data_IF_332636646880
#
_entry.id   IF_332636646880
#
_cell.length_a   1.000
_cell.length_b   1.000
_cell.length_c   1.000
_cell.angle_alpha   90.00
_cell.angle_beta   90.00
_cell.angle_gamma   90.00
#
_symmetry.space_group_name_H-M   'P 1'
#
loop_
_entity.id
_entity.type
_entity.pdbx_description
1 polymer ?
#
# COMPACT_ATOMS: atom_id res chain seq x y z
N UNK A 1 -17.21 -56.51 -98.50
CA UNK A 1 -16.39 -56.05 -99.13
C UNK A 1 -17.11 -54.65 -98.75
N UNK A 2 -17.00 -53.32 -98.07
CA UNK A 2 -16.10 -53.00 -97.54
C UNK A 2 -16.00 -51.71 -97.09
N UNK A 3 -15.94 -51.32 -95.69
CA UNK A 3 -14.15 -50.94 -95.37
C UNK A 3 -14.95 -49.29 -95.56
N UNK A 4 -14.86 -48.50 -94.12
CA UNK A 4 -13.80 -48.42 -92.60
C UNK A 4 -13.98 -47.05 -92.21
N UNK A 5 -13.88 -47.00 -91.09
CA UNK A 5 -13.23 -45.94 -90.72
C UNK A 5 -14.36 -44.92 -90.06
N UNK A 6 -13.91 -44.47 -88.77
CA UNK A 6 -14.10 -43.28 -88.05
C UNK A 6 -13.46 -42.17 -88.07
N UNK A 7 -14.09 -40.86 -87.78
CA UNK A 7 -13.25 -39.82 -86.78
C UNK A 7 -14.15 -38.72 -86.21
N UNK A 8 -13.98 -38.34 -85.45
CA UNK A 8 -14.37 -37.68 -84.77
C UNK A 8 -15.19 -36.07 -84.65
N UNK A 9 -15.46 -35.93 -83.32
CA UNK A 9 -16.25 -34.71 -83.14
C UNK A 9 -17.31 -33.51 -83.38
N UNK A 10 -18.45 -33.37 -82.19
CA UNK A 10 -18.91 -32.04 -81.44
C UNK A 10 -19.21 -32.00 -80.34
N UNK A 11 -18.32 -31.24 -79.54
CA UNK A 11 -18.78 -30.93 -78.29
C UNK A 11 -20.16 -29.92 -77.91
N UNK A 12 -20.72 -29.90 -76.88
CA UNK A 12 -22.13 -29.51 -76.72
C UNK A 12 -23.29 -30.04 -76.41
N UNK A 13 -23.78 -29.99 -75.36
CA UNK A 13 -25.13 -29.82 -75.16
C UNK A 13 -25.07 -30.13 -73.52
N UNK A 14 -24.96 -28.97 -72.58
CA UNK A 14 -25.99 -28.49 -71.88
C UNK A 14 -27.42 -29.54 -71.57
N UNK A 15 -27.28 -30.19 -70.08
CA UNK A 15 -28.30 -30.77 -69.59
C UNK A 15 -28.14 -29.53 -68.08
N UNK A 16 -29.14 -28.83 -67.85
CA UNK A 16 -29.24 -27.74 -66.66
C UNK A 16 -28.96 -28.95 -65.58
N UNK A 17 -27.82 -27.93 -64.69
CA UNK A 17 -27.75 -28.13 -63.39
C UNK A 17 -29.15 -27.41 -62.73
N UNK A 18 -30.23 -28.27 -62.35
CA UNK A 18 -31.80 -27.71 -61.51
C UNK A 18 -30.72 -26.69 -60.72
N UNK A 19 -31.51 -25.53 -60.25
CA UNK A 19 -31.14 -24.62 -59.24
C UNK A 19 -30.94 -25.81 -57.75
N UNK A 20 -30.00 -25.61 -57.17
CA UNK A 20 -29.66 -26.19 -55.89
C UNK A 20 -30.23 -25.42 -54.73
N UNK A 21 -31.22 -25.75 -54.21
CA UNK A 21 -32.08 -24.68 -53.28
C UNK A 21 -31.06 -24.53 -52.14
N UNK A 22 -29.88 -23.42 -52.24
CA UNK A 22 -29.29 -23.18 -51.06
C UNK A 22 -30.21 -22.94 -50.48
N UNK A 23 -29.94 -23.80 -48.75
CA UNK A 23 -30.39 -23.53 -47.46
C UNK A 23 -30.29 -22.23 -47.23
N UNK A 24 -30.89 -21.19 -47.54
CA UNK A 24 -31.17 -19.98 -46.62
C UNK A 24 -32.15 -20.24 -46.01
N UNK A 25 -31.69 -20.31 -44.49
CA UNK A 25 -32.99 -20.23 -43.48
C UNK A 25 -33.55 -18.34 -43.64
N UNK A 26 -34.85 -18.36 -44.52
CA UNK A 26 -35.50 -17.48 -44.38
C UNK A 26 -35.56 -16.60 -43.49
N UNK A 27 -35.16 -15.25 -43.40
CA UNK A 27 -35.92 -14.64 -41.86
C UNK A 27 -37.21 -14.52 -41.69
N UNK A 28 -38.38 -14.73 -43.26
CA UNK A 28 -39.77 -15.12 -43.16
C UNK A 28 -39.80 -16.74 -42.29
N UNK A 29 -39.66 -17.47 -42.76
CA UNK A 29 -39.57 -18.83 -42.26
C UNK A 29 -39.47 -18.71 -40.68
N UNK A 30 -38.14 -18.43 -40.04
CA UNK A 30 -38.16 -17.88 -38.75
C UNK A 30 -39.54 -17.28 -38.01
N UNK A 31 -39.88 -16.10 -38.43
CA UNK A 31 -40.82 -14.98 -37.79
C UNK A 31 -42.10 -15.95 -38.09
N UNK A 32 -42.25 -16.81 -38.78
CA UNK A 32 -43.75 -17.81 -38.89
C UNK A 32 -43.48 -18.72 -38.17
N UNK A 33 -42.24 -19.23 -38.04
CA UNK A 33 -42.06 -20.09 -36.72
C UNK A 33 -42.27 -19.93 -34.91
N UNK A 34 -42.39 -18.80 -34.96
CA UNK A 34 -42.66 -17.80 -34.05
C UNK A 34 -43.82 -17.42 -33.94
N UNK A 35 -44.31 -16.79 -34.73
CA UNK A 35 -46.04 -16.71 -34.55
C UNK A 35 -46.91 -17.74 -34.21
N UNK A 36 -46.17 -18.77 -34.96
CA UNK A 36 -47.18 -19.90 -34.99
C UNK A 36 -46.98 -21.09 -33.09
N UNK A 37 -45.79 -20.70 -32.99
CA UNK A 37 -45.25 -21.75 -31.67
C UNK A 37 -45.62 -20.20 -30.49
N UNK A 38 -45.98 -19.16 -30.71
CA UNK A 38 -46.15 -17.95 -29.70
C UNK A 38 -46.81 -18.48 -28.75
N UNK A 39 -48.08 -18.82 -28.30
CA UNK A 39 -48.28 -19.83 -27.23
C UNK A 39 -47.33 -20.36 -26.10
N UNK A 40 -46.90 -21.43 -27.24
CA UNK A 40 -45.97 -22.30 -26.23
C UNK A 40 -44.48 -21.82 -25.81
N UNK A 41 -44.46 -20.65 -26.73
CA UNK A 41 -43.03 -20.28 -26.62
C UNK A 41 -43.34 -19.17 -25.29
N UNK A 42 -44.27 -18.37 -25.19
CA UNK A 42 -44.51 -17.17 -24.17
C UNK A 42 -44.92 -17.85 -22.89
N UNK A 43 -45.36 -19.63 -23.17
CA UNK A 43 -46.27 -20.23 -21.40
C UNK A 43 -44.70 -20.94 -21.58
N UNK A 44 -43.93 -20.84 -22.16
CA UNK A 44 -42.34 -21.95 -21.54
C UNK A 44 -41.29 -20.75 -21.34
N UNK A 45 -41.70 -19.26 -21.20
CA UNK A 45 -40.87 -18.08 -20.75
C UNK A 45 -41.61 -17.81 -19.70
N UNK A 46 -42.91 -17.82 -19.29
CA UNK A 46 -43.71 -17.48 -18.18
C UNK A 46 -43.56 -18.68 -16.85
N UNK A 47 -43.09 -19.94 -17.61
CA UNK A 47 -43.14 -21.00 -16.69
C UNK A 47 -41.38 -21.28 -16.18
N UNK A 48 -40.41 -20.49 -16.77
CA UNK A 48 -39.20 -20.58 -16.84
C UNK A 48 -39.08 -19.90 -15.98
N UNK A 49 -39.64 -18.27 -16.13
CA UNK A 49 -39.79 -17.59 -15.02
C UNK A 49 -40.32 -17.49 -13.92
N UNK A 50 -41.23 -17.80 -13.61
CA UNK A 50 -41.73 -18.44 -12.43
C UNK A 50 -40.31 -19.06 -11.70
N UNK A 51 -40.50 -20.21 -11.93
CA UNK A 51 -39.62 -20.99 -11.82
C UNK A 51 -38.49 -20.37 -11.01
N UNK A 52 -37.70 -19.76 -12.19
CA UNK A 52 -36.25 -18.71 -11.67
C UNK A 52 -36.50 -17.13 -10.83
N UNK A 53 -38.01 -17.34 -10.82
CA UNK A 53 -38.48 -16.04 -9.32
C UNK A 53 -38.48 -16.28 -7.96
N UNK A 54 -39.28 -17.95 -8.07
CA UNK A 54 -39.31 -18.95 -7.07
C UNK A 54 -37.64 -19.34 -6.39
N UNK A 55 -37.04 -19.68 -7.38
CA UNK A 55 -35.32 -19.70 -6.61
C UNK A 55 -35.23 -18.62 -7.18
N UNK A 56 -34.97 -17.39 -7.08
CA UNK A 56 -34.49 -16.31 -6.61
C UNK A 56 -34.56 -15.86 -5.49
N UNK A 57 -36.00 -16.09 -4.67
CA UNK A 57 -36.60 -16.05 -3.57
C UNK A 57 -35.56 -16.81 -2.06
N UNK A 58 -34.97 -17.66 -3.06
CA UNK A 58 -34.37 -18.61 -1.84
C UNK A 58 -33.17 -18.28 -1.70
N UNK A 59 -33.04 -17.29 -2.10
CA UNK A 59 -31.33 -16.68 -2.08
C UNK A 59 -31.49 -15.58 -1.77
N UNK A 60 -30.76 -15.44 -0.04
CA UNK A 60 -30.62 -14.43 1.19
C UNK A 60 -30.06 -13.06 0.19
N UNK A 61 -30.92 -11.95 0.96
CA UNK A 61 -30.64 -10.37 0.31
C UNK A 61 -29.71 -10.23 1.10
N UNK A 62 -28.43 -9.69 0.31
CA UNK A 62 -27.28 -8.87 0.53
C UNK A 62 -27.08 -7.45 0.69
N UNK A 63 -26.80 -7.23 1.58
CA UNK A 63 -26.30 -5.43 1.54
C UNK A 63 -25.04 -4.95 1.82
N UNK A 64 -24.78 -4.14 1.21
CA UNK A 64 -23.14 -3.86 1.46
C UNK A 64 -22.81 -1.73 1.82
N UNK A 65 -22.12 -2.48 2.92
CA UNK A 65 -21.74 -1.25 3.69
C UNK A 65 -20.30 -0.88 2.97
N UNK A 66 -19.92 0.60 2.71
CA UNK A 66 -18.48 1.10 2.84
C UNK A 66 -17.61 2.06 3.79
N UNK A 67 -16.87 1.63 3.77
CA UNK A 67 -16.08 2.63 4.42
C UNK A 67 -15.07 3.08 3.75
N UNK A 68 -14.59 4.77 4.23
CA UNK A 68 -13.17 5.06 3.29
C UNK A 68 -12.31 5.56 4.03
N UNK A 69 -10.81 5.42 4.13
CA UNK A 69 -9.99 5.62 4.71
C UNK A 69 -8.74 6.48 4.09
N UNK A 70 -8.81 7.18 4.08
CA UNK A 70 -7.40 8.12 3.87
C UNK A 70 -5.95 7.55 4.20
N UNK A 71 -4.85 7.48 2.85
CA UNK A 71 -3.83 6.83 3.42
C UNK A 71 -2.65 8.16 3.91
N UNK A 72 -2.38 8.47 4.93
CA UNK A 72 -1.22 8.87 6.37
C UNK A 72 -0.47 9.52 5.17
N UNK A 73 0.01 10.80 4.50
CA UNK A 73 1.08 11.50 4.30
C UNK A 73 1.99 11.71 5.03
N UNK A 74 3.24 11.15 4.83
CA UNK A 74 4.26 11.55 5.41
C UNK A 74 4.92 12.61 5.01
N UNK A 75 4.29 13.86 5.55
CA UNK A 75 5.42 14.94 4.59
C UNK A 75 5.19 16.23 5.16
N UNK A 76 3.77 16.47 5.98
CA UNK A 76 3.26 17.71 5.60
C UNK A 76 4.09 19.29 6.57
N UNK A 77 4.66 18.64 7.48
CA UNK A 77 5.03 19.41 8.73
C UNK A 77 6.65 20.07 8.62
N UNK A 78 7.38 18.48 8.27
CA UNK A 78 8.98 18.21 8.08
C UNK A 78 9.18 18.99 7.16
N UNK A 79 8.62 19.16 5.79
CA UNK A 79 8.75 19.78 5.05
C UNK A 79 8.44 21.61 4.80
N UNK A 80 8.01 21.60 5.71
CA UNK A 80 7.55 23.13 5.81
C UNK A 80 8.79 23.47 7.19
N UNK A 81 9.15 22.78 8.48
CA UNK A 81 10.57 23.45 8.89
C UNK A 81 11.46 23.20 8.40
N UNK A 82 12.22 22.50 7.09
CA UNK A 82 13.16 22.34 6.52
C UNK A 82 13.15 23.65 6.10
N UNK A 83 12.01 24.18 5.54
CA UNK A 83 12.13 25.46 4.21
C UNK A 83 12.34 26.93 5.28
N UNK A 84 12.40 26.74 6.51
CA UNK A 84 12.26 27.82 7.18
C UNK A 84 13.35 28.33 8.37
N UNK A 85 14.55 27.10 8.08
CA UNK A 85 15.81 27.67 8.79
C UNK A 85 17.12 27.24 7.65
N UNK A 86 17.86 27.91 8.35
CA UNK A 86 19.70 28.07 7.65
C UNK A 86 20.39 27.10 7.75
N UNK A 87 19.95 25.59 7.61
CA UNK A 87 20.40 24.50 7.85
C UNK A 87 19.37 23.91 6.41
N UNK A 88 18.59 24.60 5.90
CA UNK A 88 17.79 24.07 4.53
C UNK A 88 18.43 23.12 3.95
N UNK A 89 19.25 22.79 3.45
CA UNK A 89 20.00 22.18 2.53
C UNK A 89 19.28 20.92 1.94
N UNK A 90 18.02 21.51 0.90
CA UNK A 90 17.73 20.11 -0.10
C UNK A 90 16.85 19.09 0.53
N UNK A 91 16.52 18.72 2.19
CA UNK A 91 16.40 17.32 2.18
C UNK A 91 14.75 17.31 2.11
N UNK A 92 13.86 18.06 1.70
CA UNK A 92 12.34 17.79 1.52
C UNK A 92 12.18 17.50 0.20
N UNK A 93 12.89 17.72 -0.61
CA UNK A 93 12.30 16.43 -1.81
C UNK A 93 12.51 15.38 -2.30
N UNK A 94 13.57 14.60 -1.51
CA UNK A 94 14.29 13.16 -2.11
C UNK A 94 13.50 12.24 -0.77
N UNK A 95 12.34 12.31 0.00
CA UNK A 95 11.65 11.53 0.74
C UNK A 95 10.38 11.45 0.35
N UNK A 96 10.29 10.88 -1.36
CA UNK A 96 8.93 10.27 -1.67
C UNK A 96 8.26 9.01 -0.55
N UNK A 97 7.52 9.51 -0.08
CA UNK A 97 6.66 8.36 0.59
C UNK A 97 5.60 7.66 -0.39
N UNK A 98 6.52 7.05 -0.98
CA UNK A 98 5.48 6.07 -2.04
C UNK A 98 5.07 4.86 -0.75
N UNK A 99 4.05 5.20 -0.04
CA UNK A 99 3.93 4.06 0.95
C UNK A 99 2.86 3.28 0.12
N UNK A 100 3.57 1.69 0.29
CA UNK A 100 3.35 0.55 -0.68
C UNK A 100 1.50 0.26 -0.24
N UNK A 101 0.81 0.46 -1.19
CA UNK A 101 -0.26 0.13 -1.24
C UNK A 101 -0.81 -1.47 -0.95
N UNK A 102 -0.15 -2.01 -1.30
CA UNK A 102 0.25 -3.47 -0.34
C UNK A 102 0.05 -4.16 0.98
N UNK A 103 1.01 -2.89 1.36
CA UNK A 103 1.05 -3.24 2.93
C UNK A 103 -0.49 -2.97 3.52
N UNK A 104 -1.32 -1.99 3.28
CA UNK A 104 -2.59 -1.60 3.80
C UNK A 104 -3.55 -2.67 3.36
N UNK A 105 -3.46 -3.43 1.97
CA UNK A 105 -4.30 -4.48 1.62
C UNK A 105 -3.85 -5.37 2.44
N UNK A 106 -2.77 -6.02 3.06
CA UNK A 106 -2.28 -7.06 3.93
C UNK A 106 -2.91 -6.57 5.28
N UNK A 107 -2.57 -5.32 5.76
CA UNK A 107 -2.55 -5.19 6.97
C UNK A 107 -4.11 -5.37 7.55
N UNK A 108 -5.13 -5.10 6.63
CA UNK A 108 -7.10 -5.31 6.54
C UNK A 108 -7.06 -6.42 6.21
N UNK A 109 -6.31 -7.06 5.66
CA UNK A 109 -6.82 -9.10 5.30
C UNK A 109 -5.71 -9.62 6.79
N UNK A 110 -5.22 -9.10 7.46
CA UNK A 110 -4.18 -9.69 8.75
C UNK A 110 -5.67 -10.73 9.54
N UNK A 111 -4.81 -11.93 9.84
CA UNK A 111 -5.02 -12.50 10.54
C UNK A 111 -5.76 -12.37 12.08
N UNK A 112 -4.72 -11.48 12.41
CA UNK A 112 -5.43 -10.75 14.09
C UNK A 112 -6.44 -9.53 14.09
N UNK A 113 -6.89 -8.89 13.18
CA UNK A 113 -8.21 -8.42 12.40
C UNK A 113 -8.88 -9.09 12.44
N UNK A 114 -8.73 -10.13 11.78
CA UNK A 114 -10.00 -10.83 11.43
C UNK A 114 -10.47 -11.97 12.28
N UNK A 115 -9.74 -12.23 13.26
CA UNK A 115 -9.91 -12.75 14.49
C UNK A 115 -10.38 -12.17 15.71
N UNK A 116 -10.09 -10.74 15.48
CA UNK A 116 -10.65 -9.76 16.62
C UNK A 116 -12.28 -9.42 16.04
N UNK A 117 -12.38 -9.32 14.71
CA UNK A 117 -13.93 -9.34 14.23
C UNK A 117 -14.85 -10.28 14.31
N UNK A 118 -14.06 -11.31 14.12
CA UNK A 118 -14.49 -12.66 14.20
C UNK A 118 -15.38 -13.00 15.31
N UNK A 119 -14.82 -12.82 16.79
CA UNK A 119 -15.07 -12.89 17.85
C UNK A 119 -15.91 -11.99 18.54
N UNK A 120 -15.67 -10.75 18.01
CA UNK A 120 -16.69 -9.40 18.57
C UNK A 120 -17.59 -9.70 18.07
N UNK A 121 -18.27 -9.94 17.20
CA UNK A 121 -19.58 -10.75 16.53
C UNK A 121 -20.31 -11.86 16.40
N UNK A 122 -19.19 -12.63 17.04
CA UNK A 122 -19.52 -14.05 17.07
C UNK A 122 -20.03 -14.58 15.80
N UNK A 123 -19.39 -14.57 14.86
CA UNK A 123 -19.69 -14.73 13.12
C UNK A 123 -19.34 -16.08 12.94
N UNK A 124 -19.01 -16.92 13.90
CA UNK A 124 -18.96 -18.32 14.08
C UNK A 124 -20.08 -19.31 13.24
N UNK A 125 -20.86 -18.41 14.74
CA UNK A 125 -22.63 -19.08 14.19
C UNK A 125 -23.17 -18.75 13.24
N UNK A 126 -22.94 -17.32 12.71
CA UNK A 126 -23.53 -16.68 11.31
C UNK A 126 -23.11 -17.27 10.31
N UNK A 127 -21.75 -17.52 10.21
CA UNK A 127 -21.55 -18.31 8.73
C UNK A 127 -21.52 -20.10 9.05
N UNK A 128 -21.73 -20.55 10.17
CA UNK A 128 -21.91 -22.13 10.51
C UNK A 128 -20.76 -23.01 10.22
N UNK A 129 -19.46 -22.15 10.08
CA UNK A 129 -18.23 -22.96 10.70
C UNK A 129 -17.58 -23.00 11.13
N UNK A 130 -17.33 -24.33 11.76
CA UNK A 130 -16.36 -25.20 12.54
C UNK A 130 -15.49 -24.54 13.12
N UNK A 131 -14.62 -24.09 12.38
CA UNK A 131 -13.11 -23.92 12.14
C UNK A 131 -12.72 -22.29 12.38
N UNK A 132 -12.49 -21.71 12.82
CA UNK A 132 -11.79 -20.33 12.64
C UNK A 132 -10.88 -19.88 11.51
N UNK A 133 -10.47 -21.24 10.63
CA UNK A 133 -10.04 -21.30 9.49
C UNK A 133 -10.53 -20.94 8.32
N UNK A 134 -12.04 -21.81 8.22
CA UNK A 134 -12.93 -21.41 7.49
C UNK A 134 -13.71 -19.85 7.66
N UNK A 135 -13.87 -19.37 8.70
CA UNK A 135 -14.49 -18.25 9.51
C UNK A 135 -13.69 -17.30 8.58
N UNK A 136 -12.47 -17.17 8.78
CA UNK A 136 -11.40 -16.56 8.19
C UNK A 136 -11.60 -16.12 6.22
N UNK A 137 -11.87 -17.66 5.70
CA UNK A 137 -11.88 -17.40 4.39
C UNK A 137 -13.12 -17.15 4.35
N UNK A 138 -14.47 -17.14 4.69
CA UNK A 138 -15.66 -17.03 4.58
C UNK A 138 -15.59 -14.99 5.03
N UNK A 139 -15.38 -14.30 5.57
CA UNK A 139 -14.98 -13.51 6.09
C UNK A 139 -14.50 -12.77 4.80
N UNK A 140 -12.82 -12.96 4.36
CA UNK A 140 -12.17 -12.37 3.01
C UNK A 140 -13.14 -12.58 2.05
N UNK A 141 -13.80 -13.84 1.81
CA UNK A 141 -14.29 -13.30 0.37
C UNK A 141 -15.87 -12.36 0.42
N UNK A 142 -15.87 -11.64 1.62
CA UNK A 142 -17.39 -10.78 2.04
C UNK A 142 -16.64 -9.73 2.19
N UNK A 143 -15.64 -9.54 2.65
CA UNK A 143 -14.80 -8.18 2.76
C UNK A 143 -13.77 -7.79 1.94
N UNK A 144 -14.40 -7.13 0.89
CA UNK A 144 -13.46 -5.88 -0.52
C UNK A 144 -12.92 -5.24 0.17
N UNK A 145 -11.54 -5.41 0.06
CA UNK A 145 -10.24 -3.78 -0.22
C UNK A 145 -10.16 -3.40 -1.08
N UNK A 146 -10.34 -2.47 -2.05
CA UNK A 146 -9.69 -1.90 -3.42
C UNK A 146 -9.36 -0.66 -2.38
N UNK A 147 -8.08 -0.14 -3.20
CA UNK A 147 -7.06 0.68 -3.11
C UNK A 147 -6.90 1.77 -4.00
N UNK A 148 -7.32 2.95 -4.13
CA UNK A 148 -7.09 3.43 -5.56
C UNK A 148 -7.41 5.24 -5.01
N UNK A 149 -5.71 5.94 -5.48
CA UNK A 149 -6.12 7.53 -5.18
C UNK A 149 -6.18 7.95 -3.73
N UNK A 150 -4.79 7.18 -3.19
CA UNK A 150 -4.56 7.72 -1.75
C UNK A 150 -6.13 6.98 -1.33
N UNK A 151 -6.91 6.70 -1.63
CA UNK A 151 -7.86 6.47 -0.67
C UNK A 151 -8.04 4.84 -0.17
N UNK A 152 -8.53 4.09 0.76
CA UNK A 152 -8.55 2.58 0.96
C UNK A 152 -9.98 2.60 1.19
N UNK A 153 -11.00 1.83 0.15
CA UNK A 153 -12.52 1.38 0.35
C UNK A 153 -12.42 0.17 0.74
N UNK A 154 -12.78 -0.16 1.75
CA UNK A 154 -13.57 -0.99 2.68
C UNK A 154 -15.33 -1.34 1.88
N UNK A 155 -15.31 -2.49 2.00
CA UNK A 155 -16.80 -3.00 1.25
C UNK A 155 -17.46 -4.22 1.97
N UNK A 156 -18.01 -4.60 2.76
CA UNK A 156 -18.57 -5.76 3.65
C UNK A 156 -19.66 -5.87 2.81
N UNK A 157 -20.12 -7.26 2.63
CA UNK A 157 -21.61 -7.93 2.36
C UNK A 157 -22.04 -9.14 3.59
N UNK A 158 -23.21 -8.02 3.59
CA UNK A 158 -24.08 -9.46 5.10
C UNK A 158 -25.31 -9.40 4.61
N UNK A 159 -26.04 -10.21 5.15
CA UNK A 159 -27.44 -10.28 5.15
C UNK A 159 -28.34 -9.33 5.47
N UNK A 160 -27.73 -8.74 6.97
CA UNK A 160 -28.14 -7.85 8.20
C UNK A 160 -27.55 -6.56 7.50
N UNK A 161 -28.43 -5.73 6.89
CA UNK A 161 -27.81 -4.36 7.18
C UNK A 161 -26.93 -3.57 8.21
N UNK A 162 -27.81 -3.49 9.44
CA UNK A 162 -26.94 -3.01 10.61
C UNK A 162 -25.68 -3.82 10.92
N UNK A 163 -25.52 -5.11 10.88
CA UNK A 163 -24.12 -5.94 11.40
C UNK A 163 -22.74 -5.50 9.92
N UNK A 164 -23.91 -5.51 8.60
CA UNK A 164 -22.74 -4.83 8.21
C UNK A 164 -21.85 -3.62 8.23
N UNK A 165 -23.16 -2.41 8.25
CA UNK A 165 -22.30 -1.16 8.98
C UNK A 165 -21.47 -1.49 10.11
N UNK A 166 -21.78 -2.28 10.83
CA UNK A 166 -21.05 -2.30 12.30
C UNK A 166 -19.82 -3.35 11.82
N UNK A 167 -19.85 -4.33 11.24
CA UNK A 167 -18.74 -5.04 10.82
C UNK A 167 -17.67 -4.01 10.20
N UNK A 168 -18.32 -3.32 9.31
CA UNK A 168 -17.18 -2.40 8.44
C UNK A 168 -16.81 -1.17 9.10
N UNK A 169 -17.47 -0.81 9.87
CA UNK A 169 -16.73 0.49 11.34
C UNK A 169 -15.86 -0.26 11.72
N UNK A 170 -16.17 -1.74 12.00
CA UNK A 170 -15.23 -2.29 13.49
C UNK A 170 -13.79 -2.51 12.63
N UNK A 171 -13.64 -2.91 11.56
CA UNK A 171 -12.76 -3.29 10.57
C UNK A 171 -11.78 -2.05 10.32
N UNK A 172 -12.33 -1.21 10.24
CA UNK A 172 -11.51 0.49 10.09
C UNK A 172 -10.85 0.19 11.86
N UNK A 173 -11.89 0.21 12.48
CA UNK A 173 -11.13 0.33 14.06
C UNK A 173 -10.02 -0.30 14.08
N UNK A 174 -10.01 -1.36 14.09
CA UNK A 174 -8.83 -2.50 13.91
C UNK A 174 -7.73 -2.13 13.29
N UNK A 175 -8.15 -1.69 12.15
CA UNK A 175 -6.97 -1.10 10.66
C UNK A 175 -5.95 0.31 11.47
N UNK A 176 -6.84 0.83 11.98
CA UNK A 176 -6.33 2.11 12.71
C UNK A 176 -5.63 1.49 14.20
N UNK A 177 -6.13 1.12 14.58
CA UNK A 177 -5.13 0.04 16.15
C UNK A 177 -4.41 -0.74 15.88
N UNK A 178 -4.30 -1.42 14.53
CA UNK A 178 -3.10 -1.94 14.39
C UNK A 178 -1.97 -1.50 13.36
N UNK A 179 -2.44 -0.44 12.87
CA UNK A 179 -1.53 0.62 12.13
C UNK A 179 -0.75 1.41 13.26
N UNK A 180 -1.16 1.66 14.40
CA UNK A 180 -0.94 2.44 15.49
C UNK A 180 0.15 1.74 16.05
N UNK A 181 0.20 0.07 16.47
CA UNK A 181 1.02 -0.59 16.93
C UNK A 181 1.75 -1.06 16.33
N UNK A 182 2.12 -0.94 14.94
CA UNK A 182 2.96 -1.33 14.01
C UNK A 182 3.99 -0.20 13.95
N UNK A 183 3.62 1.09 13.92
CA UNK A 183 3.53 2.44 14.03
C UNK A 183 4.82 2.88 15.22
N UNK A 184 6.32 2.07 15.34
CA UNK A 184 7.18 2.52 15.73
C UNK A 184 7.98 3.65 14.95
N UNK A 185 7.68 4.95 14.83
CA UNK A 185 7.78 5.90 14.04
C UNK A 185 9.41 5.82 14.21
N UNK A 186 10.02 6.63 13.34
CA UNK A 186 11.94 6.39 12.93
C UNK A 186 11.60 7.58 13.73
N UNK A 187 10.78 8.63 13.79
CA UNK A 187 11.04 9.72 15.29
C UNK A 187 10.78 9.35 16.70
N UNK A 188 10.38 8.23 17.12
CA UNK A 188 9.96 7.72 18.47
C UNK A 188 11.76 7.31 18.59
N UNK A 189 12.39 6.51 17.60
CA UNK A 189 12.98 6.01 17.71
C UNK A 189 14.72 7.46 17.94
N UNK A 190 14.40 7.93 17.22
CA UNK A 190 15.47 9.03 17.34
C UNK A 190 15.06 10.34 18.45
N UNK A 191 13.76 9.89 19.10
CA UNK A 191 13.45 10.81 20.58
C UNK A 191 14.24 9.71 21.52
N UNK A 192 13.97 8.68 21.37
CA UNK A 192 14.36 7.93 22.83
C UNK A 192 15.91 7.96 22.47
N UNK A 193 16.97 8.05 20.92
CA UNK A 193 18.12 7.99 21.02
C UNK A 193 18.54 9.24 21.56
N UNK A 194 17.87 10.82 21.09
CA UNK A 194 18.34 12.02 21.77
C UNK A 194 18.11 11.88 23.22
N UNK A 195 17.09 11.68 23.83
CA UNK A 195 16.76 10.93 25.40
C UNK A 195 18.04 10.80 26.31
N UNK A 196 18.66 10.05 25.51
CA UNK A 196 19.73 9.22 25.73
C UNK A 196 20.88 10.27 25.63
N UNK A 197 20.82 10.49 24.79
CA UNK A 197 22.53 11.59 24.73
C UNK A 197 21.73 13.16 25.46
N UNK A 198 20.94 13.20 25.48
CA UNK A 198 20.89 14.62 26.73
C UNK A 198 20.98 14.25 27.88
N UNK A 199 20.56 13.00 28.59
CA UNK A 199 21.14 12.63 29.91
C UNK A 199 22.48 12.79 30.04
N UNK A 200 23.27 12.22 28.94
CA UNK A 200 24.53 11.75 28.83
C UNK A 200 24.95 12.68 28.66
N UNK A 201 24.77 13.82 28.06
CA UNK A 201 25.46 15.38 27.85
C UNK A 201 24.89 16.17 29.54
N UNK A 202 24.00 16.00 29.51
CA UNK A 202 23.78 16.84 31.26
C UNK A 202 24.52 16.12 32.25
N UNK A 203 25.18 15.47 32.17
CA UNK A 203 25.85 14.32 33.26
C UNK A 203 27.13 14.93 32.92
N UNK A 204 28.06 14.89 31.73
CA UNK A 204 29.31 15.34 31.02
C UNK A 204 29.31 17.13 31.91
N UNK A 205 27.94 17.47 31.76
CA UNK A 205 28.14 18.99 31.48
C UNK A 205 28.47 19.35 32.99
N UNK A 206 27.57 18.68 33.59
CA UNK A 206 27.53 18.99 35.86
C UNK A 206 29.14 18.85 35.81
N UNK A 207 29.79 17.26 35.66
CA UNK A 207 30.99 16.88 35.81
C UNK A 207 32.15 17.67 35.38
N UNK A 208 32.26 18.67 34.25
CA UNK A 208 32.67 19.32 34.20
C UNK A 208 32.61 21.07 34.70
N UNK A 209 31.79 21.51 34.95
CA UNK A 209 31.18 22.24 35.95
C UNK A 209 31.92 21.95 37.28
N UNK A 210 31.58 20.85 37.74
CA UNK A 210 32.05 20.62 38.84
C UNK A 210 33.57 20.66 38.99
N UNK A 211 34.30 19.99 37.91
CA UNK A 211 35.43 20.08 37.67
C UNK A 211 36.49 21.68 37.64
N UNK A 212 35.81 22.83 36.64
CA UNK A 212 35.62 23.71 36.65
C UNK A 212 35.67 24.63 37.68
N UNK A 213 34.55 24.40 38.58
CA UNK A 213 34.45 24.66 40.39
C UNK A 213 35.99 24.56 41.16
N UNK A 214 36.25 23.23 40.82
CA UNK A 214 37.64 22.81 42.18
C UNK A 214 38.64 22.97 41.53
N UNK A 215 38.92 23.47 40.16
CA UNK A 215 40.14 24.52 39.55
C UNK A 215 40.15 26.26 40.32
N UNK A 216 38.82 26.91 39.78
CA UNK A 216 38.64 28.14 40.62
C UNK A 216 39.00 28.32 41.79
N UNK A 217 38.43 27.28 42.63
CA UNK A 217 38.97 27.49 43.94
C UNK A 217 40.40 27.45 44.09
N UNK A 218 41.44 26.24 43.46
CA UNK A 218 42.60 26.15 44.40
C UNK A 218 43.72 27.42 42.87
N UNK A 219 42.77 28.17 42.21
CA UNK A 219 43.85 28.59 41.60
C UNK A 219 43.79 30.15 42.07
N UNK A 220 43.03 31.06 42.69
CA UNK A 220 42.63 32.18 43.46
C UNK A 220 42.51 32.82 41.86
N UNK A 221 42.50 33.04 40.97
CA UNK A 221 42.97 33.89 39.96
C UNK A 221 40.98 33.79 39.14
N UNK A 222 40.80 34.75 39.34
CA UNK A 222 39.39 35.66 39.09
C UNK A 222 39.89 35.74 37.62
N UNK A 223 39.16 35.13 36.64
CA UNK A 223 39.03 35.47 34.54
C UNK A 223 39.76 35.56 34.17
N UNK A 224 39.74 34.50 32.88
CA UNK A 224 40.86 34.22 31.76
C UNK A 224 40.33 36.04 31.10
N UNK A 225 41.66 36.20 30.34
CA UNK A 225 41.28 37.10 29.40
C UNK A 225 40.74 37.06 28.35
N UNK A 226 39.97 38.21 28.05
CA UNK A 226 38.98 37.88 27.10
C UNK A 226 39.28 37.06 25.86
N UNK A 227 40.64 37.06 25.49
CA UNK A 227 40.98 36.33 24.42
C UNK A 227 40.85 34.89 24.00
N UNK A 228 40.75 34.31 25.16
CA UNK A 228 40.99 33.07 25.84
C UNK A 228 39.48 32.23 25.32
N UNK A 229 38.39 33.31 25.70
CA UNK A 229 37.19 33.09 25.08
C UNK A 229 36.39 33.18 24.37
N UNK A 230 37.52 34.15 23.11
CA UNK A 230 36.89 33.99 21.85
C UNK A 230 37.36 32.65 20.98
N UNK A 231 38.57 32.47 21.39
CA UNK A 231 39.11 31.08 20.58
C UNK A 231 38.44 29.52 21.61
N UNK A 232 38.04 29.33 22.64
CA UNK A 232 37.37 28.64 22.95
C UNK A 232 35.92 28.59 22.29
N UNK A 233 35.25 29.87 21.82
CA UNK A 233 33.98 29.77 21.45
C UNK A 233 34.17 29.38 20.06
N UNK A 234 35.02 29.55 19.20
CA UNK A 234 35.23 28.82 17.76
C UNK A 234 35.54 27.10 18.39
N UNK A 235 36.66 27.06 18.91
CA UNK A 235 36.99 25.64 18.83
C UNK A 235 35.64 24.85 19.22
N UNK A 236 35.07 25.48 20.58
CA UNK A 236 33.88 24.73 20.43
C UNK A 236 32.31 24.55 19.58
N UNK A 237 32.11 25.42 18.88
CA UNK A 237 31.52 25.54 17.41
C UNK A 237 31.83 24.52 16.54
N UNK A 238 33.37 24.36 16.34
CA UNK A 238 33.20 23.15 15.18
C UNK A 238 33.19 21.90 16.37
N UNK A 239 34.01 21.59 17.06
CA UNK A 239 33.38 20.85 18.12
C UNK A 239 32.13 20.15 17.89
N UNK A 240 31.21 21.03 17.96
CA UNK A 240 29.66 20.86 18.45
C UNK A 240 29.27 20.00 16.56
N UNK A 241 29.69 20.86 15.55
CA UNK A 241 29.43 20.73 14.34
C UNK A 241 30.09 19.26 13.66
N UNK A 242 31.37 18.51 14.58
CA UNK A 242 31.61 17.67 14.57
C UNK A 242 30.61 16.29 15.02
N UNK A 243 30.16 16.71 16.38
CA UNK A 243 29.55 16.01 17.11
C UNK A 243 28.08 15.58 16.44
N UNK A 244 28.01 16.74 16.03
CA UNK A 244 26.21 16.61 14.99
C UNK A 244 26.37 15.65 13.79
N UNK A 245 27.27 15.89 13.75
CA UNK A 245 27.86 14.85 12.38
C UNK A 245 27.95 13.53 12.44
N UNK A 246 28.57 12.92 13.48
CA UNK A 246 28.52 11.65 14.52
C UNK A 246 27.52 11.62 14.49
N UNK A 247 26.99 11.88 14.98
CA UNK A 247 25.25 11.25 15.26
C UNK A 247 24.32 11.30 14.45
N UNK A 248 24.62 12.39 13.31
CA UNK A 248 23.87 11.44 12.14
C UNK A 248 24.01 10.27 11.47
N UNK A 249 25.30 10.23 11.71
CA UNK A 249 26.27 8.86 10.94
C UNK A 249 25.65 8.16 11.91
N UNK A 250 25.53 7.71 12.78
CA UNK A 250 25.08 6.69 14.06
C UNK A 250 23.69 6.43 12.96
N UNK A 251 22.62 7.60 13.03
CA UNK A 251 21.28 7.13 13.13
C UNK A 251 21.12 6.86 11.68
N UNK A 252 21.96 7.13 10.52
CA UNK A 252 22.06 6.27 9.16
C UNK A 252 22.51 5.02 8.97
N UNK A 253 23.57 4.85 9.76
CA UNK A 253 23.83 3.66 9.89
C UNK A 253 22.90 2.10 10.82
N UNK A 254 22.40 3.05 11.32
CA UNK A 254 20.88 1.49 12.20
C UNK A 254 20.00 2.20 11.07
N UNK A 255 19.25 3.03 10.34
CA UNK A 255 18.31 2.89 8.92
C UNK A 255 18.61 2.21 7.34
N UNK A 256 20.03 2.37 6.91
CA UNK A 256 20.22 2.28 5.41
C UNK A 256 21.55 1.08 5.59
N UNK A 257 21.25 0.28 4.70
CA UNK A 257 22.30 -0.30 3.96
C UNK A 257 23.98 0.21 4.42
N UNK A 258 24.84 -0.71 4.72
CA UNK A 258 26.35 -0.28 5.06
C UNK A 258 26.72 -0.05 3.87
N UNK A 259 27.40 1.03 2.80
CA UNK A 259 27.33 1.38 1.60
C UNK A 259 26.42 2.28 0.79
N UNK A 260 25.54 3.21 1.45
CA UNK A 260 24.62 4.18 0.82
C UNK A 260 25.55 5.43 0.74
N UNK A 261 25.41 6.25 -0.80
CA UNK A 261 25.80 7.10 -0.69
C UNK A 261 25.89 8.29 0.38
N UNK A 262 24.96 8.25 0.82
CA UNK A 262 24.83 9.29 2.40
C UNK A 262 25.70 9.46 2.99
N UNK A 263 26.03 7.53 3.57
CA UNK A 263 26.93 7.81 4.72
C UNK A 263 28.46 7.48 4.29
N UNK A 264 28.86 7.52 2.88
CA UNK A 264 29.37 8.21 2.52
C UNK A 264 29.66 10.36 2.66
N UNK A 265 29.12 10.69 2.19
CA UNK A 265 28.76 12.28 1.90
C UNK A 265 28.97 12.41 3.79
N UNK A 266 28.36 11.85 4.39
CA UNK A 266 28.68 12.40 6.05
C UNK A 266 29.81 12.21 6.57
N UNK A 267 30.33 10.53 6.12
CA UNK A 267 31.75 10.06 6.64
C UNK A 267 32.76 11.65 6.28
N UNK A 268 32.82 12.01 5.22
CA UNK A 268 33.84 13.33 4.19
C UNK A 268 33.26 14.23 4.98
N UNK A 269 32.54 14.84 5.34
CA UNK A 269 32.22 16.05 6.30
C UNK A 269 32.81 16.28 7.77
N UNK A 270 32.68 14.62 8.03
CA UNK A 270 33.76 15.02 9.87
C UNK A 270 34.60 14.93 9.26
N UNK A 271 35.39 14.05 8.02
CA UNK A 271 36.79 13.82 8.16
C UNK A 271 37.51 15.34 7.53
N UNK A 272 36.79 16.03 7.28
CA UNK A 272 36.62 17.70 6.75
C UNK A 272 36.88 18.92 8.04
N UNK A 273 35.74 18.73 8.98
CA UNK A 273 35.48 19.42 9.97
C UNK A 273 36.82 18.55 11.45
N UNK A 274 37.45 17.68 10.98
CA UNK A 274 38.42 16.93 11.72
C UNK A 274 39.81 17.67 11.36
N UNK A 275 39.92 18.16 10.14
CA UNK A 275 41.03 18.67 9.54
C UNK A 275 41.13 20.03 10.30
N UNK A 276 40.17 21.13 10.14
CA UNK A 276 39.68 22.32 10.89
C UNK A 276 40.11 22.33 12.45
N UNK A 277 39.92 21.35 13.26
CA UNK A 277 40.32 20.97 14.62
C UNK A 277 41.53 20.86 14.71
N UNK A 278 42.26 19.87 13.61
CA UNK A 278 43.52 19.86 13.57
C UNK A 278 44.21 21.14 13.21
N UNK A 279 44.22 21.79 12.33
CA UNK A 279 44.61 23.46 12.09
C UNK A 279 44.63 24.39 13.14
N UNK A 280 43.16 24.55 13.87
CA UNK A 280 43.24 25.63 14.88
C UNK A 280 43.85 24.51 16.26
N UNK A 281 44.11 23.55 16.24
CA UNK A 281 44.91 23.12 17.78
C UNK A 281 46.77 23.39 17.30
N UNK A 282 46.96 23.41 15.93
CA UNK A 282 48.55 23.12 15.74
C UNK A 282 49.10 24.65 15.83
N UNK A 283 48.53 25.73 15.50
CA UNK A 283 48.83 27.25 16.01
C UNK A 283 49.81 27.52 15.18
N UNK A 284 50.12 26.95 14.45
CA UNK A 284 51.22 27.13 13.52
C UNK A 284 50.63 28.97 12.65
N UNK A 285 51.03 30.11 13.27
CA UNK A 285 52.23 31.27 12.73
C UNK A 285 53.50 30.61 12.74
N UNK A 286 53.68 30.80 11.44
CA UNK A 286 54.50 30.64 10.86
C UNK A 286 55.52 32.12 11.28
N UNK A 287 56.60 32.04 12.28
CA UNK A 287 57.51 32.47 12.59
C UNK A 287 58.86 32.56 11.00
N UNK A 288 58.23 33.20 10.49
CA UNK A 288 58.49 33.38 8.50
C UNK A 288 58.08 34.62 7.84
N UNK A 289 58.42 35.52 7.97
CA UNK A 289 58.59 36.83 7.21
C UNK A 289 58.39 37.99 7.61
N UNK A 290 59.01 39.11 7.99
CA UNK A 290 58.61 40.28 7.68
C UNK A 290 58.77 40.70 6.68
N UNK A 291 57.01 41.21 6.19
CA UNK A 291 56.63 42.35 5.21
C UNK A 291 55.36 42.81 5.11
N UNK A 292 55.05 44.13 5.61
CA UNK A 292 53.88 44.91 5.20
C UNK A 292 52.95 44.31 4.41
N UNK A 293 51.82 44.43 5.34
CA UNK A 293 49.95 45.20 4.95
C UNK A 293 49.61 45.24 6.00
N UNK A 294 48.45 45.95 5.72
CA UNK A 294 47.50 46.01 7.12
C UNK A 294 45.80 45.13 6.74
N UNK A 295 45.49 44.70 8.11
CA UNK A 295 44.92 44.12 8.49
C UNK A 295 44.49 43.92 9.51
N UNK A 296 43.27 43.57 10.23
CA UNK A 296 43.32 43.58 11.66
C UNK A 296 44.19 42.74 12.75
N UNK A 297 43.84 42.85 13.96
CA UNK A 297 45.20 41.92 14.68
C UNK A 297 44.70 40.59 14.77
N UNK A 298 45.62 40.05 14.05
CA UNK A 298 45.74 38.33 13.91
C UNK A 298 45.50 38.26 15.25
N UNK A 299 44.90 37.52 16.38
CA UNK A 299 44.87 37.24 18.04
C UNK A 299 45.94 36.21 17.87
N UNK A 300 47.15 36.43 17.87
CA UNK A 300 47.96 36.01 18.33
C UNK A 300 47.48 34.93 19.53
N UNK A 301 47.62 33.26 18.81
CA UNK A 301 47.06 32.25 19.44
C UNK A 301 48.75 32.40 20.47
N UNK A 302 48.77 32.48 22.05
CA UNK A 302 49.35 32.19 22.33
C UNK A 302 50.18 30.71 22.33
N UNK A 303 51.46 30.55 22.03
CA UNK A 303 51.52 28.70 22.47
C UNK A 303 51.48 28.64 23.97
N UNK A 304 50.72 27.50 23.60
CA UNK A 304 50.15 26.65 25.22
C UNK A 304 51.36 26.16 26.15
N UNK A 305 52.76 26.02 25.37
CA UNK A 305 53.78 25.82 25.61
C UNK A 305 54.48 26.90 27.11
N UNK A 306 53.72 28.20 27.32
CA UNK A 306 54.08 29.50 28.21
C UNK A 306 53.36 29.87 28.95
N UNK A 307 52.40 29.01 29.32
CA UNK A 307 51.80 29.31 30.52
C UNK A 307 51.89 28.75 31.85
N UNK A 308 51.68 29.63 32.85
CA UNK A 308 52.24 28.33 33.65
C UNK A 308 50.69 27.72 34.30
N UNK A 309 51.60 26.28 34.47
CA UNK A 309 50.37 25.13 34.85
C UNK A 309 49.03 25.18 35.36
N UNK A 310 49.16 26.29 35.92
CA UNK A 310 47.90 26.80 36.76
C UNK A 310 46.74 27.06 36.10
N UNK A 311 47.49 28.10 35.17
CA UNK A 311 47.09 28.69 34.13
C UNK A 311 45.96 28.14 33.05
N UNK A 312 46.69 27.32 32.41
CA UNK A 312 46.53 25.68 31.84
C UNK A 312 45.47 25.10 31.78
N UNK A 313 45.22 24.44 33.46
CA UNK A 313 44.30 24.05 33.93
C UNK A 313 43.63 24.40 34.08
N UNK A 314 43.09 25.77 34.51
CA UNK A 314 41.66 26.58 34.35
C UNK A 314 41.44 26.50 32.88
N UNK A 315 41.98 27.10 31.83
CA UNK A 315 41.73 27.08 30.62
C UNK A 315 41.51 25.65 30.11
N UNK A 316 41.56 24.54 30.18
CA UNK A 316 41.31 22.96 30.18
C UNK A 316 40.03 22.82 30.69
N UNK A 317 39.58 23.39 32.25
CA UNK A 317 38.45 23.21 32.54
C UNK A 317 37.46 24.33 31.96
N UNK A 318 37.46 25.39 31.37
CA UNK A 318 36.83 26.45 30.70
C UNK A 318 36.11 26.09 29.47
N UNK A 319 37.23 25.66 28.76
CA UNK A 319 37.18 24.73 27.20
C UNK A 319 36.07 23.92 27.42
N UNK A 320 36.17 22.57 28.72
CA UNK A 320 35.43 21.56 28.78
C UNK A 320 34.09 22.40 29.11
N UNK A 321 33.70 23.09 30.04
CA UNK A 321 32.73 23.68 30.42
C UNK A 321 32.09 24.00 28.93
N UNK A 322 32.51 24.83 28.11
CA UNK A 322 32.02 25.46 27.03
C UNK A 322 31.81 24.63 26.04
N UNK A 323 32.56 23.13 25.94
CA UNK A 323 32.11 22.03 24.65
C UNK A 323 30.60 21.67 25.42
N UNK A 324 30.63 20.92 26.37
CA UNK A 324 29.00 20.16 26.96
C UNK A 324 28.55 21.71 27.07
N UNK A 325 28.24 22.42 27.23
CA UNK A 325 27.49 23.72 27.21
C UNK A 325 26.74 23.39 25.68
N UNK A 326 27.36 23.60 24.54
CA UNK A 326 26.98 23.74 23.94
C UNK A 326 26.28 22.42 23.08
N UNK A 327 26.73 21.09 23.40
CA UNK A 327 26.40 20.04 23.42
C UNK A 327 25.40 20.06 24.00
N UNK A 328 24.88 20.45 25.25
CA UNK A 328 23.55 19.87 25.72
C UNK A 328 22.73 20.74 24.40
N UNK A 329 22.70 22.18 24.81
CA UNK A 329 22.28 23.21 23.70
C UNK A 329 21.41 22.29 22.86
N UNK A 330 22.27 21.79 21.83
CA UNK A 330 22.01 21.25 20.70
C UNK A 330 21.38 19.96 20.60
N UNK A 331 21.77 19.05 21.68
CA UNK A 331 21.07 17.89 21.87
C UNK A 331 19.45 18.21 22.62
N UNK A 332 19.55 19.51 23.17
CA UNK A 332 18.02 19.99 23.66
C UNK A 332 17.42 20.29 22.89
N UNK A 333 18.04 21.09 21.73
CA UNK A 333 16.72 21.43 20.68
C UNK A 333 16.61 20.60 19.75
N UNK A 334 17.52 19.58 19.32
CA UNK A 334 17.42 18.68 18.61
C UNK A 334 16.57 17.05 19.39
N UNK A 335 16.29 17.05 20.88
CA UNK A 335 15.29 16.61 21.10
C UNK A 335 13.74 17.13 21.27
N UNK A 336 14.11 17.87 21.60
CA UNK A 336 12.57 19.15 21.53
C UNK A 336 12.05 19.01 19.98
N UNK A 337 12.79 19.07 19.06
CA UNK A 337 12.53 18.96 17.45
C UNK A 337 11.69 17.19 17.04
N UNK A 338 12.78 16.56 18.11
CA UNK A 338 12.34 14.92 17.56
C UNK A 338 10.97 14.45 18.36
N UNK A 339 10.72 15.54 19.61
CA UNK A 339 9.39 14.85 20.14
C UNK A 339 8.48 15.61 19.69
N UNK A 340 8.10 17.15 19.39
CA UNK A 340 7.76 17.58 18.30
C UNK A 340 7.11 16.28 17.13
N UNK A 341 7.91 16.14 16.09
CA UNK A 341 7.89 14.93 15.06
C UNK A 341 7.54 13.86 15.50
N UNK A 342 7.68 13.09 16.68
CA UNK A 342 7.06 12.26 16.99
C UNK A 342 5.59 12.30 17.14
N UNK A 343 5.27 13.49 17.87
CA UNK A 343 3.95 13.66 17.90
C UNK A 343 3.10 13.66 17.05
N UNK A 344 3.71 14.89 15.88
CA UNK A 344 3.02 14.79 14.16
C UNK A 344 3.14 13.12 13.77
N UNK A 345 4.11 12.40 13.89
CA UNK A 345 4.15 10.79 13.37
C UNK A 345 2.93 10.62 14.17
N UNK A 346 2.89 10.76 15.09
CA UNK A 346 1.62 9.32 15.91
C UNK A 346 0.03 10.46 14.81
N UNK A 347 -0.61 10.31 13.58
CA UNK A 347 -1.41 10.51 13.42
C UNK A 347 -1.43 9.13 12.58
N UNK A 348 -2.48 8.99 13.25
CA UNK A 348 -4.08 7.82 13.37
C UNK A 348 -3.90 7.57 11.71
N UNK A 349 -4.79 6.88 10.38
CA UNK A 349 -4.97 6.78 9.19
C UNK A 349 -6.22 7.51 9.61
N UNK A 350 -6.44 8.54 9.15
CA UNK A 350 -7.82 9.55 8.57
C UNK A 350 -8.87 8.63 8.78
N UNK A 351 -9.85 8.57 8.84
CA UNK A 351 -10.83 8.51 8.30
C UNK A 351 -11.84 9.41 7.31
N UNK A 352 -12.34 9.22 6.17
CA UNK A 352 -13.14 10.05 4.97
C UNK A 352 -14.26 9.71 5.37
N UNK A 353 -14.79 8.44 5.45
CA UNK A 353 -15.82 8.20 5.95
C UNK A 353 -16.24 7.35 6.12
N UNK A 354 -17.32 6.47 7.17
CA UNK A 354 -17.73 5.85 8.09
C UNK A 354 -18.53 4.65 7.09
N UNK A 355 -18.84 3.95 7.58
CA UNK A 355 -20.16 2.94 6.95
C UNK A 355 -21.06 3.25 7.64
N UNK A 356 -22.16 3.68 6.61
CA UNK A 356 -23.76 3.92 7.04
C UNK A 356 -24.29 2.62 6.70
N UNK A 357 -25.68 2.30 7.42
CA UNK A 357 -26.53 1.35 7.33
C UNK A 357 -27.07 1.72 5.32
N UNK A 358 -27.07 0.29 5.17
CA UNK A 358 -27.34 0.85 3.49
C UNK A 358 -28.77 0.48 3.05
N UNK A 359 -29.98 1.20 2.45
CA UNK A 359 -31.02 1.18 2.65
C UNK A 359 -31.57 -0.08 1.06
N UNK A 360 -30.23 -0.26 0.50
CA UNK A 360 -30.85 -1.40 -1.13
C UNK A 360 -30.10 -2.17 -0.62
N UNK A 361 -30.53 -3.38 -1.21
CA UNK A 361 -29.77 -4.67 -1.37
C UNK A 361 -29.14 -4.70 -2.62
N UNK A 362 -28.08 -4.77 -2.63
CA UNK A 362 -27.17 -4.91 -3.64
C UNK A 362 -27.10 -7.02 -4.76
N UNK A 363 -27.37 -7.48 -3.74
CA UNK A 363 -27.55 -9.01 -4.21
C UNK A 363 -28.81 -9.66 -4.01
N UNK A 364 -29.31 -10.90 -4.69
CA UNK A 364 -29.72 -10.85 -6.21
C UNK A 364 -31.01 -9.42 -6.74
N UNK A 365 -29.84 -9.85 -7.97
CA UNK A 365 -31.24 -8.70 -8.95
C UNK A 365 -32.42 -9.73 -9.36
N UNK A 366 -33.21 -9.72 -8.77
CA UNK A 366 -34.33 -10.63 -8.86
C UNK A 366 -34.83 -10.82 -10.03
N UNK A 367 -35.07 -9.38 -10.24
CA UNK A 367 -35.69 -9.13 -12.16
C UNK A 367 -34.77 -9.48 -12.93
N UNK A 368 -33.36 -9.27 -13.09
CA UNK A 368 -32.28 -9.75 -13.93
C UNK A 368 -32.32 -11.73 -14.26
N UNK A 369 -32.32 -12.01 -12.64
CA UNK A 369 -32.65 -13.08 -12.55
C UNK A 369 -33.84 -14.08 -13.49
N UNK A 370 -34.25 -13.47 -13.36
CA UNK A 370 -35.84 -13.73 -13.93
C UNK A 370 -35.93 -13.45 -15.31
N UNK A 371 -35.55 -12.32 -16.34
CA UNK A 371 -35.11 -12.19 -17.38
C UNK A 371 -34.51 -13.30 -17.58
N UNK A 372 -33.52 -13.25 -17.29
CA UNK A 372 -32.39 -14.52 -17.66
C UNK A 372 -33.21 -16.31 -17.32
N UNK A 373 -33.76 -16.25 -16.67
CA UNK A 373 -35.16 -17.78 -16.51
C UNK A 373 -35.82 -17.83 -18.01
N UNK A 374 -36.65 -16.46 -17.59
CA UNK A 374 -37.44 -16.62 -18.86
C UNK A 374 -36.64 -16.49 -20.10
N UNK A 375 -35.69 -16.21 -20.95
CA UNK A 375 -35.00 -16.13 -22.01
C UNK A 375 -34.76 -17.56 -22.48
N UNK A 376 -34.13 -18.19 -21.11
CA UNK A 376 -32.86 -19.45 -21.62
C UNK A 376 -34.71 -20.77 -21.36
N UNK A 377 -35.39 -20.32 -20.73
CA UNK A 377 -37.06 -21.18 -20.88
C UNK A 377 -37.42 -20.76 -22.58
N UNK A 378 -37.87 -19.80 -23.43
CA UNK A 378 -38.01 -19.61 -24.00
C UNK A 378 -37.32 -20.34 -25.22
N UNK A 379 -35.80 -20.27 -24.91
CA UNK A 379 -34.89 -20.83 -26.07
C UNK A 379 -35.32 -22.77 -25.95
N UNK A 380 -35.24 -22.98 -24.40
CA UNK A 380 -35.34 -24.50 -25.03
C UNK A 380 -36.96 -24.68 -25.07
N UNK A 381 -37.97 -24.47 -25.09
CA UNK A 381 -39.23 -24.36 -25.82
C UNK A 381 -39.00 -23.95 -27.61
N UNK A 382 -38.62 -22.98 -27.59
CA UNK A 382 -37.81 -22.65 -29.18
C UNK A 382 -37.56 -24.24 -29.88
N UNK A 383 -36.53 -24.70 -29.13
CA UNK A 383 -35.00 -25.72 -29.63
C UNK A 383 -35.88 -27.25 -29.68
N UNK A 384 -37.10 -27.45 -28.22
CA UNK A 384 -37.76 -28.69 -28.49
C UNK A 384 -38.87 -28.09 -29.77
N UNK A 385 -39.19 -27.44 -29.83
CA UNK A 385 -40.47 -27.34 -30.96
C UNK A 385 -39.76 -27.27 -32.51
N UNK A 386 -38.74 -26.35 -32.86
CA UNK A 386 -37.69 -26.96 -33.49
C UNK A 386 -37.33 -28.57 -33.77
N UNK A 387 -37.02 -29.22 -33.24
CA UNK A 387 -36.84 -30.89 -33.15
C UNK A 387 -37.72 -31.49 -33.56
N UNK A 388 -39.30 -30.85 -32.68
CA UNK A 388 -40.45 -32.22 -33.36
C UNK A 388 -40.64 -31.94 -35.07
N UNK A 389 -40.29 -30.41 -35.12
CA UNK A 389 -40.56 -30.17 -36.52
C UNK A 389 -39.60 -30.82 -37.54
N UNK A 390 -39.00 -30.64 -37.25
CA UNK A 390 -37.37 -31.16 -37.73
C UNK A 390 -37.82 -33.01 -37.93
N UNK A 391 -38.33 -34.12 -36.68
CA UNK A 391 -38.54 -35.44 -36.64
C UNK A 391 -40.10 -35.18 -37.59
N UNK A 392 -40.93 -34.42 -37.03
CA UNK A 392 -42.17 -34.71 -38.57
C UNK A 392 -42.22 -34.15 -40.13
N UNK A 393 -40.85 -33.71 -40.44
CA UNK A 393 -40.39 -33.19 -41.90
C UNK A 393 -39.58 -34.52 -41.91
N UNK A 394 -38.95 -34.83 -41.22
CA UNK A 394 -38.12 -36.00 -41.75
C UNK A 394 -39.23 -37.37 -42.09
N UNK A 395 -40.18 -37.77 -40.67
CA UNK A 395 -41.03 -38.61 -41.46
C UNK A 395 -41.79 -38.45 -42.66
N UNK A 396 -42.38 -37.58 -43.04
CA UNK A 396 -42.73 -36.74 -44.16
C UNK A 396 -41.97 -36.95 -45.64
N UNK A 397 -40.80 -36.51 -45.70
CA UNK A 397 -39.79 -36.68 -46.72
C UNK A 397 -38.94 -37.54 -46.92
N UNK A 398 -38.68 -38.33 -46.12
CA UNK A 398 -37.45 -39.86 -46.19
C UNK A 398 -37.70 -40.80 -44.64
N UNK A 399 -38.87 -41.69 -44.73
CA UNK A 399 -38.94 -42.81 -43.54
C UNK A 399 -37.91 -43.68 -43.35
N UNK A 400 -36.49 -43.92 -44.27
CA UNK A 400 -35.58 -44.60 -44.01
C UNK A 400 -34.64 -43.66 -43.10
N UNK A 401 -34.61 -42.33 -42.94
CA UNK A 401 -33.87 -41.62 -42.29
C UNK A 401 -34.41 -41.41 -41.22
N UNK A 402 -35.65 -41.65 -41.05
CA UNK A 402 -36.16 -41.76 -39.38
C UNK A 402 -35.87 -42.73 -39.00
N UNK A 403 -35.94 -44.20 -39.22
CA UNK A 403 -35.65 -45.37 -38.66
C UNK A 403 -34.29 -45.28 -38.60
N UNK A 404 -33.50 -44.79 -38.96
CA UNK A 404 -31.87 -44.56 -39.07
C UNK A 404 -31.65 -43.87 -37.23
N UNK A 405 -32.43 -42.65 -37.39
CA UNK A 405 -32.00 -41.79 -36.36
C UNK A 405 -33.04 -42.45 -34.98
N UNK A 406 -33.92 -43.50 -34.74
CA UNK A 406 -34.82 -44.29 -34.02
C UNK A 406 -33.55 -45.22 -33.53
N UNK A 407 -33.13 -45.84 -34.24
CA UNK A 407 -31.86 -46.74 -34.01
C UNK A 407 -30.45 -46.45 -33.62
N UNK A 408 -30.21 -45.03 -34.23
CA UNK A 408 -28.92 -44.52 -33.35
C UNK A 408 -29.16 -43.77 -31.96
N UNK A 409 -30.74 -43.55 -31.57
CA UNK A 409 -31.72 -42.95 -30.74
C UNK A 409 -31.23 -44.02 -29.64
N UNK A 410 -32.01 -45.42 -29.60
CA UNK A 410 -31.90 -46.56 -29.21
C UNK A 410 -30.57 -47.25 -29.24
N UNK A 411 -29.26 -46.74 -29.48
CA UNK A 411 -27.71 -46.98 -29.05
C UNK A 411 -27.36 -46.02 -28.01
N UNK A 412 -28.08 -44.83 -28.22
CA UNK A 412 -27.34 -43.78 -26.87
C UNK A 412 -28.21 -44.28 -25.68
N UNK A 413 -29.81 -44.77 -25.74
CA UNK A 413 -30.23 -44.87 -25.04
C UNK A 413 -29.82 -46.36 -23.94
N UNK A 414 -29.52 -47.14 -24.12
CA UNK A 414 -27.97 -48.30 -24.16
C UNK A 414 -27.26 -48.00 -23.83
N UNK A 415 -26.29 -46.72 -23.75
CA UNK A 415 -25.45 -46.23 -23.80
C UNK A 415 -25.17 -45.48 -22.29
N UNK A 416 -26.46 -44.95 -22.35
CA UNK A 416 -26.74 -44.28 -20.80
C UNK A 416 -27.76 -44.87 -19.81
N UNK A 417 -27.80 -46.24 -20.28
CA UNK A 417 -28.23 -47.02 -19.10
C UNK A 417 -29.91 -47.46 -18.59
N UNK A 418 -30.73 -46.57 -18.96
CA UNK A 418 -31.83 -46.34 -18.89
C UNK A 418 -32.31 -47.41 -19.47
N UNK A 419 -32.87 -49.19 -18.84
CA UNK A 419 -34.09 -50.31 -18.95
C UNK A 419 -34.23 -50.21 -18.40
N UNK A 420 -35.20 -49.96 -17.70
CA UNK A 420 -36.43 -50.82 -16.63
C UNK A 420 -36.89 -51.84 -17.10
N UNK A 421 -36.86 -53.12 -16.99
CA UNK A 421 -37.80 -54.51 -17.44
C UNK A 421 -39.31 -54.07 -17.73
#
# INVERSE_FOLDING_TARGET
MTTVDATASCSDRNSAVGPTKSSRVDVLDLIAFVVRHFKRLFAGAVIAGILSMAFALTLPNRYLAQAQLALPRGGGMLSMLAAGGDFGLGLGAALGSSTDRRFYERLATSRTIADAILKKFDLLAVFGSPTMVAARQALSKRLIVDVQDDVIRLSYKDTDPNRAAEVCNEVVAQVQGAYLRLKTSKAHLRRVFLERRLREAASDLKNAEEFLRKERLSTRVVEPKEQAKVTLEVAGRVLVESYAAHAQLEVLQLSSRPGSGEVGAVKAKIEALRKQLAQLDSGLVSEGSASASSSPPSVALLPLARLPELELRLSRAMRQVAIYEQIFGLVTKEYEAARIEEVADFDKIPVIDLAVVPDRKVSPSRLMLTLLGALLGMLFVAAHAGMQEGARYLQRTSPERARALVHSGGRLARFFGFEHE
#
